data_IF_028348499332
#
_entry.id   IF_028348499332
#
_cell.length_a   1.000
_cell.length_b   1.000
_cell.length_c   1.000
_cell.angle_alpha   90.00
_cell.angle_beta   90.00
_cell.angle_gamma   90.00
#
_symmetry.space_group_name_H-M   'P 1'
#
loop_
_entity.id
_entity.type
_entity.pdbx_description
1 polymer ?
#
# COMPACT_ATOMS: atom_id res chain seq x y z
N UNK A 1 13.92 -12.93 -33.61
CA UNK A 1 12.68 -13.13 -32.86
C UNK A 1 12.90 -12.28 -31.69
N UNK A 2 12.91 -11.47 -31.55
CA UNK A 2 13.24 -10.71 -30.08
C UNK A 2 12.44 -10.48 -28.81
N UNK A 3 13.25 -11.16 -27.91
CA UNK A 3 12.76 -11.27 -27.00
C UNK A 3 12.34 -9.89 -26.13
N UNK A 4 10.59 -9.11 -25.42
CA UNK A 4 10.25 -8.90 -24.66
C UNK A 4 8.77 -9.60 -23.69
N UNK A 5 8.88 -8.95 -22.49
CA UNK A 5 7.89 -9.58 -21.36
C UNK A 5 8.54 -10.33 -20.06
N UNK A 6 9.17 -9.32 -19.22
CA UNK A 6 9.18 -9.44 -18.52
C UNK A 6 9.67 -8.54 -17.52
N UNK A 7 9.07 -7.43 -17.86
CA UNK A 7 9.13 -6.11 -16.79
C UNK A 7 7.84 -5.81 -16.58
N UNK A 8 7.91 -5.61 -15.02
CA UNK A 8 6.34 -5.24 -14.56
C UNK A 8 5.88 -3.87 -14.94
N UNK A 9 4.53 -4.38 -15.51
CA UNK A 9 3.97 -3.29 -16.42
C UNK A 9 3.58 -2.18 -15.64
N UNK A 10 4.19 -1.15 -15.14
CA UNK A 10 3.42 -0.03 -14.42
C UNK A 10 2.36 0.33 -15.10
N UNK A 11 2.23 0.47 -15.87
CA UNK A 11 0.39 0.53 -16.73
C UNK A 11 -0.41 -0.11 -16.40
N UNK A 12 0.04 -1.14 -15.96
CA UNK A 12 -1.28 -2.21 -15.72
C UNK A 12 -1.47 -2.37 -14.13
N UNK A 13 -1.13 -1.97 -13.27
CA UNK A 13 -0.97 -1.05 -12.25
C UNK A 13 -1.46 -0.04 -11.74
N UNK A 14 -0.93 0.90 -12.88
CA UNK A 14 -2.15 1.95 -12.91
C UNK A 14 -3.36 1.45 -13.29
N UNK A 15 -3.90 0.94 -14.38
CA UNK A 15 -4.94 0.38 -14.68
C UNK A 15 -5.51 -0.08 -13.81
N UNK A 16 -5.10 -1.22 -12.70
CA UNK A 16 -5.94 -1.93 -11.85
C UNK A 16 -6.40 -1.20 -10.92
N UNK A 17 -5.41 0.27 -10.16
CA UNK A 17 -5.29 1.24 -9.43
C UNK A 17 -6.96 2.09 -10.09
N UNK A 18 -6.78 2.24 -11.24
CA UNK A 18 -7.70 2.52 -11.90
C UNK A 18 -9.48 1.98 -12.00
N UNK A 19 -9.32 0.81 -12.48
CA UNK A 19 -10.32 -0.19 -12.43
C UNK A 19 -10.90 -0.66 -11.04
N UNK A 20 -10.33 -0.54 -9.76
CA UNK A 20 -10.61 -0.47 -8.32
C UNK A 20 -11.31 0.70 -7.66
N UNK A 21 -10.96 1.69 -8.22
CA UNK A 21 -11.65 2.75 -7.64
C UNK A 21 -12.48 3.46 -8.62
N UNK A 22 -12.81 3.20 -9.78
CA UNK A 22 -13.76 3.65 -10.32
C UNK A 22 -15.11 2.02 -10.41
N UNK A 23 -14.83 0.89 -10.51
CA UNK A 23 -15.62 -0.28 -10.44
C UNK A 23 -15.45 -1.01 -8.98
N UNK A 24 -14.60 -0.99 -8.24
CA UNK A 24 -14.69 -1.81 -7.39
C UNK A 24 -15.76 -1.86 -6.15
N UNK A 25 -15.85 -0.35 -5.43
CA UNK A 25 -16.74 -0.22 -4.61
C UNK A 25 -18.19 0.46 -4.56
N UNK A 26 -17.98 1.45 -6.05
CA UNK A 26 -19.32 2.21 -5.69
C UNK A 26 -20.46 1.25 -6.66
N UNK A 27 -20.72 0.35 -6.30
CA UNK A 27 -21.61 -0.19 -6.79
C UNK A 27 -22.71 -1.37 -6.17
N UNK A 28 -22.45 -1.57 -4.52
CA UNK A 28 -23.33 -1.86 -3.98
C UNK A 28 -23.79 -0.92 -2.79
N UNK A 29 -24.90 -0.99 -3.10
CA UNK A 29 -26.20 -0.02 -2.39
C UNK A 29 -26.57 -0.35 -0.97
N UNK A 30 -25.37 -0.69 -0.27
CA UNK A 30 -25.57 -0.35 1.02
C UNK A 30 -24.55 0.66 1.95
N UNK A 31 -23.96 1.78 0.75
CA UNK A 31 -22.69 2.47 1.39
C UNK A 31 -22.93 3.83 0.77
N UNK A 32 -22.97 4.93 1.76
CA UNK A 32 -23.02 6.12 1.23
C UNK A 32 -21.93 6.85 1.16
N UNK A 33 -20.84 7.23 0.09
CA UNK A 33 -20.51 7.94 -0.32
C UNK A 33 -18.83 8.06 0.18
N UNK A 34 -17.79 8.46 -0.46
CA UNK A 34 -16.52 7.79 -0.80
C UNK A 34 -15.34 8.83 0.43
N UNK A 35 -15.14 7.87 1.30
CA UNK A 35 -14.22 7.72 2.54
C UNK A 35 -13.03 6.80 2.70
N UNK A 36 -12.38 7.04 1.41
CA UNK A 36 -11.61 6.24 1.23
C UNK A 36 -10.80 5.64 1.92
N UNK A 37 -10.53 6.24 3.05
CA UNK A 37 -9.47 5.64 3.94
C UNK A 37 -9.49 5.55 5.62
N UNK A 38 -11.13 6.24 5.61
CA UNK A 38 -11.70 5.69 7.15
C UNK A 38 -13.35 5.75 6.92
N UNK A 39 -13.47 4.84 7.56
CA UNK A 39 -15.39 4.51 7.58
C UNK A 39 -15.52 4.59 8.69
N UNK A 40 -16.65 5.19 9.33
CA UNK A 40 -17.65 4.30 10.83
C UNK A 40 -17.42 3.08 11.13
N UNK A 41 -17.34 2.24 9.59
CA UNK A 41 -17.09 0.98 10.13
C UNK A 41 -15.85 0.05 10.80
N UNK A 42 -14.65 1.06 10.65
CA UNK A 42 -13.69 0.90 11.48
C UNK A 42 -13.82 1.03 13.06
N UNK A 43 -14.18 2.08 13.57
CA UNK A 43 -14.67 2.47 14.51
C UNK A 43 -15.73 1.37 15.42
N UNK A 44 -17.06 1.14 14.63
CA UNK A 44 -17.62 -0.19 15.10
C UNK A 44 -16.81 -1.50 15.54
N UNK A 45 -16.40 -1.82 14.13
CA UNK A 45 -15.28 -3.02 14.48
C UNK A 45 -14.56 -2.88 15.50
N UNK A 46 -13.78 -1.80 15.87
CA UNK A 46 -13.00 -1.52 16.53
C UNK A 46 -13.75 -1.51 18.43
N UNK A 47 -14.65 -0.57 18.27
CA UNK A 47 -15.59 -0.89 19.41
C UNK A 47 -16.12 -2.49 19.70
N UNK A 48 -16.50 -3.41 18.58
CA UNK A 48 -16.70 -4.71 18.80
C UNK A 48 -15.85 -5.43 19.69
N UNK A 49 -14.81 -5.28 19.13
CA UNK A 49 -13.15 -5.91 19.42
C UNK A 49 -12.81 -5.63 20.93
N UNK A 50 -13.53 -4.30 21.67
CA UNK A 50 -13.11 -3.82 22.81
C UNK A 50 -13.13 -4.73 24.09
N UNK A 51 -14.17 -5.59 23.91
CA UNK A 51 -14.62 -6.39 24.84
C UNK A 51 -14.10 -7.98 24.53
N UNK A 52 -13.27 -7.82 23.81
CA UNK A 52 -12.74 -9.01 23.53
C UNK A 52 -11.15 -8.76 24.58
N UNK A 53 -10.35 -7.42 24.03
CA UNK A 53 -9.37 -6.96 24.49
C UNK A 53 -8.76 -6.90 26.10
N UNK A 54 -7.72 -7.23 26.37
CA UNK A 54 -7.30 -7.68 28.01
C UNK A 54 -5.88 -7.22 28.18
N UNK A 55 -5.61 -7.02 29.14
CA UNK A 55 -4.15 -6.62 30.06
C UNK A 55 -3.41 -7.95 29.88
N UNK A 56 -3.35 -8.90 28.64
CA UNK A 56 -2.28 -10.07 28.42
C UNK A 56 -0.71 -9.86 27.62
N UNK A 57 -0.08 -10.50 27.93
CA UNK A 57 0.96 -10.51 27.20
C UNK A 57 1.19 -10.35 26.03
N UNK A 58 2.38 -9.68 25.68
CA UNK A 58 2.80 -10.00 23.90
C UNK A 58 3.88 -10.42 24.06
N UNK A 59 4.05 -11.38 23.00
CA UNK A 59 5.71 -11.40 22.70
C UNK A 59 6.35 -10.83 22.34
N UNK A 60 7.47 -10.26 23.17
CA UNK A 60 8.79 -9.52 22.55
C UNK A 60 9.08 -9.53 21.29
N UNK A 61 9.61 -8.84 20.71
CA UNK A 61 9.96 -8.39 19.42
C UNK A 61 10.60 -9.39 18.56
N UNK A 62 11.79 -9.29 19.35
CA UNK A 62 12.64 -10.82 18.66
C UNK A 62 11.89 -12.06 18.27
N UNK A 63 11.11 -11.86 19.52
CA UNK A 63 10.57 -14.32 19.65
C UNK A 63 9.61 -13.86 18.28
N UNK A 64 8.96 -12.57 17.88
CA UNK A 64 7.70 -12.42 16.92
C UNK A 64 8.37 -12.74 15.41
N UNK A 65 9.56 -12.05 15.54
CA UNK A 65 10.31 -12.27 14.60
C UNK A 65 10.85 -13.34 13.99
N UNK A 66 11.29 -14.17 14.87
CA UNK A 66 11.64 -15.53 14.85
C UNK A 66 10.33 -16.46 14.68
N UNK A 67 9.26 -16.16 14.93
CA UNK A 67 8.24 -17.16 14.72
C UNK A 67 7.50 -16.80 13.55
N UNK A 68 7.66 -15.76 12.96
CA UNK A 68 7.01 -15.26 11.40
C UNK A 68 8.41 -15.93 10.52
N UNK A 69 9.59 -15.14 10.75
CA UNK A 69 10.41 -15.84 9.78
C UNK A 69 10.82 -17.39 9.33
N UNK A 70 10.43 -18.27 10.46
CA UNK A 70 10.64 -19.80 10.58
C UNK A 70 10.14 -20.02 9.38
N UNK A 71 9.00 -20.53 9.75
CA UNK A 71 7.73 -20.64 8.40
C UNK A 71 8.13 -20.38 7.30
N UNK A 72 8.25 -19.48 7.09
CA UNK A 72 8.93 -18.35 5.27
C UNK A 72 10.25 -19.02 4.82
N UNK A 73 11.07 -19.16 5.79
CA UNK A 73 12.03 -19.79 5.41
C UNK A 73 11.82 -21.08 4.96
N UNK A 74 11.41 -22.38 5.58
CA UNK A 74 10.72 -23.56 5.23
C UNK A 74 10.25 -22.97 4.02
N UNK A 75 9.17 -22.45 3.43
CA UNK A 75 8.90 -22.46 2.23
C UNK A 75 9.42 -22.10 1.17
N UNK A 76 10.86 -21.11 1.55
CA UNK A 76 11.77 -21.10 0.46
C UNK A 76 12.30 -22.48 0.59
N UNK A 77 12.82 -22.40 1.58
CA UNK A 77 13.77 -23.94 1.25
C UNK A 77 13.69 -25.45 0.61
N UNK A 78 12.06 -25.13 0.94
CA UNK A 78 10.96 -26.32 0.27
C UNK A 78 11.52 -26.10 -0.97
N UNK A 79 11.14 -24.74 -1.31
CA UNK A 79 11.21 -24.51 -3.18
C UNK A 79 12.39 -25.04 -3.57
N UNK A 80 13.91 -23.64 -3.10
CA UNK A 80 14.91 -24.38 -3.85
C UNK A 80 15.50 -25.90 -3.45
N UNK A 81 14.51 -27.00 -3.00
CA UNK A 81 14.92 -28.85 -2.97
C UNK A 81 14.26 -28.92 -4.22
N UNK A 82 13.06 -28.06 -4.33
CA UNK A 82 12.66 -28.67 -5.65
C UNK A 82 12.85 -28.56 -7.22
N UNK A 83 13.15 -27.42 -7.50
CA UNK A 83 13.32 -26.12 -8.69
C UNK A 83 14.43 -26.46 -8.21
N UNK A 84 15.05 -27.04 -9.50
CA UNK A 84 16.56 -27.06 -9.93
C UNK A 84 16.93 -25.84 -10.65
N UNK A 85 16.22 -24.32 -10.82
CA UNK A 85 16.97 -23.36 -11.43
C UNK A 85 17.28 -22.34 -9.87
N UNK A 86 16.77 -22.84 -8.60
CA UNK A 86 16.97 -22.12 -7.35
C UNK A 86 18.25 -22.15 -6.94
N UNK A 87 18.88 -20.60 -6.56
CA UNK A 87 20.07 -20.90 -5.68
C UNK A 87 20.04 -20.47 -4.58
N UNK A 88 20.36 -21.13 -3.21
CA UNK A 88 20.57 -20.43 -2.29
C UNK A 88 21.62 -18.56 -2.36
N UNK A 89 20.97 -17.96 -1.71
CA UNK A 89 22.24 -16.88 -1.93
C UNK A 89 22.27 -17.16 0.24
N UNK A 90 23.10 -15.95 0.54
CA UNK A 90 22.67 -15.41 1.83
C UNK A 90 21.85 -15.17 2.70
N UNK A 91 20.97 -14.22 1.76
CA UNK A 91 19.62 -13.41 1.62
C UNK A 91 18.96 -14.42 1.37
N UNK A 92 18.36 -15.69 1.14
CA UNK A 92 17.30 -16.73 1.13
C UNK A 92 17.63 -17.34 -0.52
N UNK A 93 16.47 -17.27 -1.17
CA UNK A 93 16.39 -18.40 -2.33
C UNK A 93 16.01 -17.39 -3.73
N UNK A 94 17.01 -17.54 -4.78
CA UNK A 94 16.95 -16.49 -6.12
C UNK A 94 16.46 -17.97 -6.98
N UNK A 95 15.10 -17.46 -8.22
CA UNK A 95 15.52 -17.95 -8.99
C UNK A 95 14.37 -17.58 -9.77
N UNK A 96 14.37 -17.58 -11.47
CA UNK A 96 13.75 -16.96 -12.30
C UNK A 96 12.06 -16.76 -11.99
N UNK A 97 11.24 -16.04 -11.84
CA UNK A 97 9.97 -16.24 -11.78
C UNK A 97 9.13 -16.74 -12.55
N UNK A 98 9.59 -17.02 -13.61
CA UNK A 98 8.74 -18.23 -14.72
C UNK A 98 8.94 -19.88 -13.55
N UNK A 99 10.24 -20.16 -13.22
CA UNK A 99 10.02 -21.32 -12.49
C UNK A 99 9.65 -21.31 -10.45
N UNK A 100 9.38 -20.07 -10.68
CA UNK A 100 8.62 -20.13 -9.46
C UNK A 100 7.36 -20.54 -8.90
N UNK A 101 7.05 -21.55 -8.28
CA UNK A 101 5.92 -21.87 -7.95
C UNK A 101 5.14 -21.03 -7.56
N UNK A 102 3.78 -21.52 -7.76
CA UNK A 102 2.35 -20.19 -7.23
C UNK A 102 2.30 -20.79 -5.89
N UNK A 103 2.32 -19.78 -5.05
CA UNK A 103 1.86 -19.46 -3.74
C UNK A 103 0.72 -19.61 -2.95
N UNK A 104 0.60 -20.65 -2.12
CA UNK A 104 -0.77 -21.19 -2.12
C UNK A 104 -1.33 -21.05 -0.43
N UNK A 105 -1.72 -20.24 0.30
CA UNK A 105 -1.87 -20.12 1.69
C UNK A 105 -1.75 -21.30 2.85
N UNK A 106 -2.23 -22.05 2.05
CA UNK A 106 -2.31 -23.78 2.82
C UNK A 106 -0.71 -24.23 2.70
N UNK A 107 0.29 -23.85 2.49
CA UNK A 107 1.82 -24.15 2.57
C UNK A 107 1.91 -23.82 4.08
N UNK A 108 1.56 -22.81 4.69
CA UNK A 108 1.73 -22.07 5.86
C UNK A 108 2.65 -21.12 6.39
N UNK A 109 2.80 -21.03 5.16
CA UNK A 109 4.23 -20.17 5.07
C UNK A 109 4.08 -18.89 5.59
N UNK A 110 2.46 -18.86 6.20
CA UNK A 110 2.13 -17.27 6.66
C UNK A 110 1.84 -17.78 8.16
N UNK A 111 1.49 -18.88 8.41
CA UNK A 111 1.02 -19.28 9.78
C UNK A 111 1.74 -19.01 10.83
N UNK A 112 3.28 -18.46 11.33
CA UNK A 112 3.81 -17.78 11.67
C UNK A 112 3.42 -16.06 12.46
N UNK A 113 2.71 -15.67 11.12
CA UNK A 113 1.98 -14.27 11.29
C UNK A 113 0.75 -14.62 11.80
N UNK A 114 0.29 -15.55 11.84
CA UNK A 114 -1.27 -15.73 12.53
C UNK A 114 -1.28 -16.07 13.70
N UNK A 115 -0.07 -16.08 14.31
CA UNK A 115 0.06 -16.54 15.80
C UNK A 115 0.46 -15.54 16.57
N UNK A 116 1.44 -14.67 15.80
CA UNK A 116 2.07 -13.03 16.62
C UNK A 116 0.87 -12.24 16.64
N UNK A 117 -0.23 -12.04 15.55
CA UNK A 117 -1.03 -11.37 15.21
C UNK A 117 -2.45 -11.47 16.40
N UNK A 118 -2.58 -13.10 16.02
CA UNK A 118 -3.71 -13.30 17.06
C UNK A 118 -3.32 -13.07 18.55
N UNK A 119 -1.92 -12.74 19.04
CA UNK A 119 -1.84 -12.58 20.49
C UNK A 119 -1.78 -10.95 20.71
N UNK A 120 -1.08 -10.76 19.15
CA UNK A 120 -1.21 -9.14 19.80
C UNK A 120 -2.59 -8.16 19.79
N UNK A 121 -3.49 -8.52 18.55
CA UNK A 121 -4.78 -8.31 18.81
C UNK A 121 -5.62 -7.70 20.00
N UNK A 122 -5.78 -9.15 20.56
CA UNK A 122 -6.34 -9.20 22.03
C UNK A 122 -5.74 -8.24 23.26
N UNK A 123 -5.12 -7.97 22.92
CA UNK A 123 -3.95 -6.98 24.41
C UNK A 123 -3.81 -5.75 23.88
N UNK A 124 -4.02 -4.99 25.10
CA UNK A 124 -4.31 -3.46 26.01
C UNK A 124 -2.63 -3.11 25.91
N UNK A 125 -1.75 -4.03 25.70
CA UNK A 125 -0.04 -3.95 26.15
C UNK A 125 0.09 -3.12 24.21
N UNK A 126 -0.07 -1.63 24.08
CA UNK A 126 -0.57 -1.07 22.78
C UNK A 126 0.85 -1.02 22.00
N UNK A 127 1.75 -0.89 22.78
CA UNK A 127 3.10 -0.49 22.12
C UNK A 127 3.78 -1.89 21.82
N UNK A 128 3.59 -2.64 22.65
CA UNK A 128 4.43 -4.04 22.05
C UNK A 128 3.30 -4.76 20.80
N UNK A 129 1.95 -4.84 21.15
CA UNK A 129 1.12 -5.18 20.11
C UNK A 129 1.35 -4.38 18.61
N UNK A 130 1.51 -3.12 18.65
CA UNK A 130 1.26 -2.31 17.30
C UNK A 130 3.06 -2.46 17.10
N UNK A 131 3.76 -3.17 17.72
CA UNK A 131 5.41 -3.56 17.49
C UNK A 131 5.33 -4.63 16.67
N UNK A 132 4.36 -5.41 17.15
CA UNK A 132 4.31 -7.06 16.18
C UNK A 132 3.49 -6.98 15.54
N UNK A 133 2.00 -6.14 15.49
CA UNK A 133 1.74 -6.13 14.14
C UNK A 133 2.17 -5.41 13.07
N UNK A 134 3.24 -4.07 13.29
CA UNK A 134 4.01 -3.81 12.06
C UNK A 134 5.11 -4.46 12.02
N UNK A 135 5.21 -5.38 12.51
CA UNK A 135 6.39 -6.62 12.10
C UNK A 135 5.64 -7.44 11.17
N UNK A 136 4.01 -8.02 11.60
CA UNK A 136 3.69 -8.93 10.96
C UNK A 136 3.41 -8.42 9.51
N UNK A 137 2.99 -6.99 9.26
CA UNK A 137 2.56 -6.45 8.26
C UNK A 137 4.15 -6.74 7.30
N UNK A 138 4.86 -5.93 8.17
CA UNK A 138 6.52 -5.89 6.91
C UNK A 138 6.80 -7.11 6.41
N UNK A 139 6.82 -7.85 7.43
CA UNK A 139 7.52 -9.41 6.67
C UNK A 139 6.31 -10.13 5.53
N UNK A 140 5.20 -9.65 5.68
CA UNK A 140 3.96 -10.30 4.69
C UNK A 140 4.17 -9.93 3.78
N UNK A 141 4.27 -8.29 4.02
CA UNK A 141 4.44 -7.29 2.43
C UNK A 141 5.59 -7.95 1.63
N UNK A 142 6.56 -8.30 2.80
CA UNK A 142 7.81 -8.59 1.89
C UNK A 142 7.85 -9.92 1.68
N UNK A 143 7.22 -10.85 1.86
CA UNK A 143 7.22 -12.36 1.56
C UNK A 143 6.08 -12.27 0.29
N UNK A 144 5.28 -11.50 0.14
CA UNK A 144 4.25 -11.17 -1.13
C UNK A 144 5.14 -10.90 -2.15
N UNK A 145 5.81 -10.12 -1.87
CA UNK A 145 6.72 -9.13 -3.10
C UNK A 145 7.87 -10.33 -3.40
N UNK A 146 7.77 -11.49 -2.62
CA UNK A 146 9.01 -12.44 -3.15
C UNK A 146 8.98 -14.23 -3.43
N UNK A 147 7.25 -14.23 -3.49
CA UNK A 147 6.73 -15.46 -4.04
C UNK A 147 6.06 -15.04 -5.50
N UNK A 148 5.27 -16.09 -6.41
CA UNK A 148 4.68 -16.04 -7.49
C UNK A 148 3.29 -15.89 -7.06
N UNK A 149 2.43 -15.13 -6.44
CA UNK A 149 1.48 -14.91 -6.18
C UNK A 149 0.74 -14.79 -7.05
N UNK A 150 -0.25 -15.83 -8.02
CA UNK A 150 -0.75 -15.92 -9.10
C UNK A 150 -2.30 -15.59 -8.88
N UNK A 151 -2.73 -16.56 -7.62
CA UNK A 151 -4.17 -16.30 -7.48
C UNK A 151 -4.08 -15.34 -6.51
N UNK A 152 -3.66 -14.61 -5.94
CA UNK A 152 -3.75 -13.69 -5.12
C UNK A 152 -3.99 -14.21 -3.40
N UNK A 153 -3.49 -14.96 -3.29
CA UNK A 153 -3.96 -15.45 -2.30
C UNK A 153 -3.25 -14.69 -0.92
N UNK A 154 -1.72 -14.43 -1.43
CA UNK A 154 -1.02 -14.02 -0.76
C UNK A 154 -1.46 -12.37 -0.68
N UNK A 155 -1.81 -11.55 -1.17
CA UNK A 155 -2.24 -10.54 -1.80
C UNK A 155 -3.59 -9.93 -0.51
N UNK A 156 -4.32 -10.89 -0.70
CA UNK A 156 -5.62 -10.69 0.02
C UNK A 156 -5.39 -11.14 1.49
N UNK A 157 -4.70 -12.26 1.54
CA UNK A 157 -4.03 -12.06 3.27
C UNK A 157 -2.99 -10.64 3.71
N UNK A 158 -3.10 -9.87 2.71
CA UNK A 158 -2.18 -8.74 3.21
C UNK A 158 -2.86 -7.67 3.89
N UNK A 159 -3.80 -7.87 2.56
CA UNK A 159 -5.13 -6.63 2.71
C UNK A 159 -6.13 -6.76 3.93
N UNK A 160 -6.20 -8.08 4.19
CA UNK A 160 -7.06 -8.80 5.60
C UNK A 160 -6.03 -8.14 6.91
N UNK A 161 -4.82 -8.88 6.77
CA UNK A 161 -3.55 -8.03 8.45
C UNK A 161 -3.54 -6.70 8.11
N UNK A 162 -3.50 -5.98 7.08
CA UNK A 162 -4.14 -4.38 7.11
C UNK A 162 -5.16 -3.91 7.40
N UNK A 163 -6.25 -4.69 7.71
CA UNK A 163 -7.66 -3.73 8.00
C UNK A 163 -7.56 -4.22 9.31
N UNK A 164 -7.17 -5.54 10.17
CA UNK A 164 -6.82 -5.66 11.34
C UNK A 164 -6.09 -4.79 12.21
N UNK A 165 -5.08 -4.32 11.62
CA UNK A 165 -3.91 -3.35 12.26
C UNK A 165 -4.91 -1.81 12.08
N UNK A 166 -5.89 -1.34 11.09
CA UNK A 166 -6.31 -0.18 11.09
C UNK A 166 -7.20 -0.52 12.16
N UNK A 167 -8.34 -1.64 12.22
CA UNK A 167 -9.32 -1.73 13.51
C UNK A 167 -8.31 -1.63 14.78
N UNK A 168 -6.92 -2.00 15.10
CA UNK A 168 -6.21 -1.79 16.44
C UNK A 168 -5.99 -0.58 16.54
N UNK A 169 -5.46 -0.10 15.64
CA UNK A 169 -4.88 1.47 15.74
C UNK A 169 -5.76 2.56 15.77
N UNK A 170 -7.05 2.03 15.37
CA UNK A 170 -8.72 2.61 15.90
C UNK A 170 -8.92 2.65 17.57
N UNK A 171 -8.32 1.44 18.06
CA UNK A 171 -8.22 1.08 19.25
C UNK A 171 -6.97 1.70 20.33
N UNK A 172 -6.09 1.69 19.60
CA UNK A 172 -4.84 2.59 20.32
C UNK A 172 -5.23 4.16 20.18
N UNK A 173 -5.70 4.60 19.28
CA UNK A 173 -6.33 6.15 19.29
C UNK A 173 -7.14 6.38 20.68
N UNK A 174 -8.44 5.78 20.44
CA UNK A 174 -9.26 5.71 21.63
C UNK A 174 -8.27 5.84 22.87
N UNK A 175 -7.57 5.13 23.24
CA UNK A 175 -7.63 4.41 24.82
C UNK A 175 -5.79 4.72 25.05
N UNK A 176 -5.02 4.70 24.10
CA UNK A 176 -3.31 4.77 24.71
C UNK A 176 -3.40 5.91 24.98
N UNK A 177 -2.31 6.46 26.06
CA UNK A 177 -1.24 7.61 26.29
C UNK A 177 -1.37 8.59 25.07
N UNK A 178 -1.09 9.74 25.08
CA UNK A 178 -0.68 10.11 23.92
C UNK A 178 0.67 9.82 23.40
N UNK A 179 1.74 9.62 24.23
CA UNK A 179 3.17 9.27 23.88
C UNK A 179 3.13 7.46 23.62
N UNK A 180 2.30 6.78 23.61
CA UNK A 180 2.12 5.36 23.34
C UNK A 180 1.51 5.21 22.41
N UNK A 181 0.35 6.45 21.93
CA UNK A 181 -0.01 6.62 20.61
C UNK A 181 0.54 7.19 19.50
N UNK A 182 1.92 8.08 19.69
CA UNK A 182 2.47 9.07 19.03
C UNK A 182 3.71 7.31 18.18
N UNK A 183 4.16 6.99 19.56
CA UNK A 183 5.32 6.11 19.02
C UNK A 183 4.45 4.79 18.44
N UNK A 184 3.19 4.21 18.99
CA UNK A 184 2.68 3.66 17.58
C UNK A 184 2.42 3.72 15.87
N UNK A 185 2.01 5.04 16.17
CA UNK A 185 1.41 5.35 14.75
C UNK A 185 2.42 5.46 14.32
N UNK A 186 3.87 5.98 14.61
CA UNK A 186 5.27 6.35 13.96
C UNK A 186 5.77 4.80 13.42
N UNK A 187 5.69 3.94 14.14
CA UNK A 187 5.69 2.39 13.88
C UNK A 187 5.21 1.89 12.29
N UNK A 188 3.86 2.08 12.55
CA UNK A 188 3.08 1.88 11.49
C UNK A 188 3.25 2.52 9.98
N UNK A 189 4.06 4.42 10.03
CA UNK A 189 3.82 4.93 9.04
C UNK A 189 5.32 4.61 8.53
N UNK A 190 6.64 4.49 9.80
CA UNK A 190 7.67 3.78 9.18
C UNK A 190 7.59 1.98 8.28
N UNK A 191 6.32 1.21 8.66
CA UNK A 191 6.34 0.19 8.16
C UNK A 191 5.67 0.14 6.52
N UNK A 192 4.93 1.31 6.33
CA UNK A 192 4.17 1.50 5.00
C UNK A 192 4.92 2.67 4.00
N UNK A 193 6.07 3.03 4.31
CA UNK A 193 6.76 4.08 4.00
C UNK A 193 8.05 3.54 3.46
N UNK A 194 8.40 2.09 3.94
CA UNK A 194 9.25 0.89 3.49
C UNK A 194 9.25 0.60 1.96
N UNK A 195 10.11 -0.21 1.73
CA UNK A 195 10.60 -0.21 0.20
C UNK A 195 9.31 -1.61 -0.31
N UNK A 196 9.13 -2.82 0.66
CA UNK A 196 8.44 -3.65 1.02
C UNK A 196 7.01 -3.04 0.55
N UNK A 197 6.60 -2.02 0.41
CA UNK A 197 5.52 -1.29 0.04
C UNK A 197 5.41 -0.20 -0.92
N UNK A 198 6.45 -0.49 -1.82
CA UNK A 198 6.89 0.58 -2.93
C UNK A 198 5.86 -0.03 -4.24
N UNK A 199 5.98 -1.06 -4.59
CA UNK A 199 4.80 -1.56 -5.52
C UNK A 199 3.50 -2.02 -5.30
N UNK A 200 2.98 -1.40 -3.84
CA UNK A 200 1.56 -1.70 -3.63
C UNK A 200 1.09 -0.47 -2.72
N UNK A 201 1.00 0.78 -3.97
CA UNK A 201 0.64 1.84 -3.26
C UNK A 201 -0.68 2.25 -2.18
N UNK A 202 -1.61 1.20 -3.17
CA UNK A 202 -2.96 1.22 -2.13
C UNK A 202 -2.60 0.83 -0.90
N UNK A 203 -1.96 -0.55 -0.37
CA UNK A 203 -1.46 -1.31 0.90
C UNK A 203 -0.87 -0.29 1.41
N UNK A 204 -0.27 0.62 1.11
CA UNK A 204 0.91 1.78 1.86
C UNK A 204 -0.15 2.42 1.93
N UNK A 205 -1.39 3.17 1.72
CA UNK A 205 -2.18 4.67 1.32
C UNK A 205 -3.21 3.99 2.88
N UNK A 206 -3.95 2.65 2.63
CA UNK A 206 -4.59 1.77 3.53
C UNK A 206 -4.33 1.63 4.98
N UNK A 207 -2.89 1.04 4.93
CA UNK A 207 -1.58 1.17 6.11
C UNK A 207 -1.49 2.91 7.04
N UNK A 208 -1.38 3.82 6.01
CA UNK A 208 -1.40 5.05 6.69
C UNK A 208 -2.56 5.72 6.98
N UNK A 209 -3.38 5.25 6.65
CA UNK A 209 -5.28 5.62 7.37
C UNK A 209 -5.18 5.19 8.24
N UNK A 210 -4.06 4.43 9.36
CA UNK A 210 -4.59 4.59 10.87
C UNK A 210 -4.62 5.49 11.29
N UNK A 211 -3.64 6.50 10.28
CA UNK A 211 -3.60 8.47 11.20
C UNK A 211 -4.88 8.48 11.52
N UNK A 212 -5.96 8.57 10.51
CA UNK A 212 -7.36 9.40 10.59
C UNK A 212 -7.91 9.37 11.80
N UNK A 213 -8.10 7.98 12.80
CA UNK A 213 -8.20 7.88 13.92
C UNK A 213 -7.85 8.86 15.05
N UNK A 214 -6.18 9.14 15.01
CA UNK A 214 -5.83 9.90 15.96
C UNK A 214 -5.49 11.39 15.04
N UNK A 215 -6.37 11.89 14.13
CA UNK A 215 -6.64 13.34 13.79
C UNK A 215 -7.78 13.59 14.04
N UNK A 216 -8.90 12.71 14.91
CA UNK A 216 -9.83 13.18 15.79
C UNK A 216 -9.65 14.00 17.03
N UNK A 217 -8.66 13.60 17.47
CA UNK A 217 -8.39 14.06 18.94
C UNK A 217 -7.36 15.52 19.07
N UNK A 218 -7.45 16.80 19.45
CA UNK A 218 -6.95 17.30 19.42
C UNK A 218 -4.89 17.27 20.08
N UNK A 219 -4.98 16.68 20.91
CA UNK A 219 -3.42 16.12 21.55
C UNK A 219 -2.36 15.01 20.54
N UNK A 220 -3.59 14.46 19.85
CA UNK A 220 -2.63 13.46 18.74
C UNK A 220 -2.61 13.88 17.67
N UNK A 221 -3.81 14.91 16.71
CA UNK A 221 -4.08 15.14 15.43
C UNK A 221 -2.38 15.74 14.93
N UNK A 222 -1.71 15.87 15.69
CA UNK A 222 -0.50 16.38 15.03
C UNK A 222 0.60 15.62 14.63
N UNK A 223 0.68 14.18 15.27
CA UNK A 223 1.14 12.82 14.92
C UNK A 223 0.61 12.20 14.05
N UNK A 224 -0.56 12.20 12.94
CA UNK A 224 -1.24 11.73 12.05
C UNK A 224 -0.68 12.88 11.27
N UNK A 225 -0.90 14.55 10.91
CA UNK A 225 -0.47 14.80 10.03
C UNK A 225 1.26 14.79 9.81
N UNK A 226 1.79 14.40 10.69
CA UNK A 226 3.61 14.11 10.54
C UNK A 226 3.67 12.89 9.81
N UNK A 227 2.75 11.89 10.22
CA UNK A 227 2.41 10.99 9.14
C UNK A 227 2.55 11.22 8.16
N UNK A 228 1.41 11.57 7.67
CA UNK A 228 1.37 12.27 6.29
C UNK A 228 2.35 13.10 5.29
N UNK A 229 3.00 13.86 5.90
CA UNK A 229 4.09 14.32 5.64
C UNK A 229 5.44 13.76 5.59
N UNK A 230 5.39 12.64 5.87
CA UNK A 230 6.33 11.32 5.83
C UNK A 230 6.19 11.03 5.05
N UNK A 231 5.05 10.55 4.83
CA UNK A 231 4.12 9.55 3.45
C UNK A 231 4.19 9.92 2.13
N UNK A 232 3.83 11.67 2.06
CA UNK A 232 4.42 12.13 0.82
C UNK A 232 5.52 12.56 0.64
N UNK A 233 6.28 12.55 1.20
CA UNK A 233 8.20 13.20 1.11
C UNK A 233 8.31 12.02 0.13
N UNK A 234 8.15 10.56 1.11
CA UNK A 234 8.48 9.49 0.36
C UNK A 234 7.77 8.95 -0.79
N UNK A 235 6.29 8.88 -0.80
CA UNK A 235 5.73 8.72 -2.33
C UNK A 235 6.75 9.66 -3.25
N UNK A 236 6.87 11.27 -3.16
CA UNK A 236 7.97 12.42 -3.71
C UNK A 236 9.10 11.44 -4.60
N UNK A 237 9.85 10.87 -3.30
CA UNK A 237 11.07 10.36 -3.69
C UNK A 237 11.21 9.18 -4.47
N UNK A 238 10.02 8.11 -4.10
CA UNK A 238 9.60 6.61 -4.99
C UNK A 238 9.27 7.19 -6.33
N UNK A 239 8.27 8.65 -6.98
CA UNK A 239 7.97 8.90 -7.92
C UNK A 239 9.27 9.51 -9.02
N UNK A 240 10.24 10.22 -7.92
CA UNK A 240 11.36 10.78 -8.36
C UNK A 240 12.45 9.18 -8.88
N UNK A 241 12.55 8.41 -8.11
CA UNK A 241 13.53 7.34 -8.39
C UNK A 241 13.06 6.43 -9.66
N UNK A 242 11.67 6.29 -9.70
CA UNK A 242 11.21 5.73 -10.88
C UNK A 242 11.59 6.28 -12.21
N UNK A 243 11.79 7.47 -12.45
CA UNK A 243 11.60 8.85 -13.68
C UNK A 243 13.38 8.25 -14.33
N UNK A 244 14.19 8.58 -13.62
CA UNK A 244 15.80 8.02 -13.52
C UNK A 244 16.31 6.98 -14.31
N UNK A 245 15.18 5.83 -14.15
CA UNK A 245 15.28 4.25 -15.03
C UNK A 245 14.86 4.93 -16.51
N UNK A 246 14.40 5.68 -16.71
CA UNK A 246 14.08 6.02 -18.51
C UNK A 246 14.77 7.25 -19.35
N UNK A 247 16.16 7.53 -18.64
CA UNK A 247 17.40 8.27 -19.44
C UNK A 247 18.25 7.40 -19.72
N UNK A 248 18.33 6.72 -19.54
CA UNK A 248 19.93 5.46 -19.65
C UNK A 248 19.64 4.17 -21.00
N UNK A 249 18.55 4.75 -21.75
CA UNK A 249 17.96 4.08 -22.80
C UNK A 249 18.64 4.30 -24.17
N UNK A 250 19.18 6.00 -23.85
CA UNK A 250 19.24 6.38 -25.52
C UNK A 250 20.87 7.51 -25.08
N UNK A 251 22.09 6.61 -25.22
CA UNK A 251 23.33 6.88 -25.77
C UNK A 251 24.07 5.64 -26.31
N UNK A 252 23.48 5.15 -27.45
CA UNK A 252 24.45 4.77 -28.35
C UNK A 252 23.53 4.75 -29.55
N UNK A 253 23.93 5.86 -30.41
CA UNK A 253 23.93 5.76 -32.19
C UNK A 253 25.10 6.64 -32.87
N UNK A 254 26.18 5.41 -32.99
CA UNK A 254 27.03 6.65 -34.09
C UNK A 254 26.91 6.90 -34.76
N UNK A 255 27.54 8.12 -35.27
CA UNK A 255 27.63 9.09 -36.45
C UNK A 255 27.47 8.66 -37.88
N UNK A 256 26.45 9.02 -38.89
CA UNK A 256 27.00 9.46 -40.25
C UNK A 256 25.67 10.10 -40.27
N UNK A 257 25.89 10.77 -41.84
CA UNK A 257 25.79 12.21 -42.04
C UNK A 257 24.76 12.48 -43.03
N UNK A 258 24.52 13.73 -43.34
CA UNK A 258 24.12 14.48 -44.71
C UNK A 258 22.56 15.10 -44.93
N UNK A 259 22.08 16.18 -44.90
CA UNK A 259 20.99 17.38 -45.92
C UNK A 259 20.01 17.36 -44.91
N UNK A 260 19.08 18.76 -45.54
CA UNK A 260 18.20 18.88 -44.94
C UNK A 260 16.73 19.47 -45.45
N UNK A 261 15.80 19.48 -44.88
CA UNK A 261 14.00 20.34 -45.14
C UNK A 261 13.24 19.65 -46.45
N UNK A 262 11.85 20.15 -46.30
CA UNK A 262 11.07 21.02 -45.42
C UNK A 262 9.74 20.34 -45.34
N UNK A 263 9.41 21.29 -44.71
CA UNK A 263 7.35 20.43 -44.60
C UNK A 263 6.44 20.80 -46.11
N UNK A 264 5.33 20.40 -45.70
CA UNK A 264 4.26 20.35 -46.83
C UNK A 264 3.25 19.34 -46.60
N UNK A 265 2.20 19.48 -45.61
CA UNK A 265 0.89 19.45 -45.98
C UNK A 265 -0.01 18.24 -46.68
N UNK A 266 -0.52 17.41 -45.53
CA UNK A 266 -1.78 17.28 -45.84
C UNK A 266 -3.21 17.44 -44.73
N UNK A 267 -3.89 18.42 -44.88
CA UNK A 267 -5.09 18.48 -43.91
C UNK A 267 -6.17 17.41 -44.78
N UNK A 268 -6.75 16.72 -43.91
CA UNK A 268 -8.52 16.64 -43.41
C UNK A 268 -9.23 16.57 -42.19
N UNK A 269 -9.97 17.85 -42.59
CA UNK A 269 -11.16 17.74 -41.53
C UNK A 269 -11.40 17.08 -40.58
N UNK A 270 -11.43 17.54 -39.42
CA UNK A 270 -12.84 17.81 -38.43
C UNK A 270 -12.43 19.17 -37.92
N UNK A 271 -13.42 20.27 -38.00
CA UNK A 271 -13.69 21.30 -37.63
C UNK A 271 -14.90 20.74 -37.29
N UNK A 272 -15.36 20.47 -35.62
CA UNK A 272 -16.44 20.52 -34.85
C UNK A 272 -16.07 19.97 -33.31
N UNK A 273 -16.72 20.99 -33.12
CA UNK A 273 -16.46 21.13 -31.36
C UNK A 273 -14.73 21.73 -30.90
N UNK A 274 -14.79 23.03 -30.82
CA UNK A 274 -14.73 24.61 -30.04
C UNK A 274 -16.31 24.26 -28.65
N UNK A 275 -15.22 23.39 -27.66
CA UNK A 275 -16.29 23.45 -26.36
C UNK A 275 -14.76 24.30 -25.56
N UNK A 276 -15.19 25.44 -25.24
CA UNK A 276 -14.69 25.85 -23.75
C UNK A 276 -15.58 25.78 -22.90
N UNK A 277 -14.70 24.96 -21.97
CA UNK A 277 -15.12 24.29 -20.53
C UNK A 277 -13.95 23.70 -20.36
N UNK A 278 -13.13 24.86 -19.47
CA UNK A 278 -12.27 25.20 -18.52
C UNK A 278 -13.66 24.76 -17.39
N UNK A 279 -13.57 23.49 -16.80
CA UNK A 279 -13.90 23.15 -15.60
C UNK A 279 -13.82 24.43 -14.59
N UNK A 280 -14.44 24.57 -13.68
CA UNK A 280 -14.28 25.39 -12.39
C UNK A 280 -13.63 24.68 -11.46
N UNK A 281 -12.61 25.02 -10.54
CA UNK A 281 -11.87 23.80 -9.26
C UNK A 281 -13.09 23.46 -8.45
N UNK A 282 -14.42 23.97 -7.74
CA UNK A 282 -15.43 22.70 -7.48
C UNK A 282 -16.09 22.03 -8.45
N UNK A 283 -16.36 22.28 -9.51
CA UNK A 283 -16.72 20.83 -10.62
C UNK A 283 -15.25 20.09 -10.51
N UNK A 284 -14.53 20.21 -10.73
CA UNK A 284 -12.99 19.34 -11.03
C UNK A 284 -13.06 18.95 -9.31
N UNK A 285 -13.07 19.30 -8.22
CA UNK A 285 -13.69 18.80 -6.77
C UNK A 285 -14.58 17.60 -6.87
N UNK A 286 -15.72 18.18 -7.12
CA UNK A 286 -16.87 17.37 -7.93
C UNK A 286 -16.77 15.95 -8.85
N UNK A 287 -15.76 16.32 -9.91
CA UNK A 287 -15.19 15.56 -10.75
C UNK A 287 -14.34 13.89 -10.39
N UNK A 288 -13.56 14.74 -9.02
CA UNK A 288 -12.39 13.88 -8.36
C UNK A 288 -13.45 13.47 -7.45
N UNK A 289 -14.66 13.11 -7.10
CA UNK A 289 -15.25 12.60 -6.20
C UNK A 289 -15.59 11.27 -6.88
N UNK A 290 -16.19 11.50 -8.26
CA UNK A 290 -16.73 10.59 -9.51
C UNK A 290 -16.12 9.74 -9.80
N UNK A 291 -14.85 10.12 -10.20
CA UNK A 291 -13.75 9.21 -11.40
C UNK A 291 -12.35 9.12 -10.97
N UNK A 292 -12.07 9.00 -10.12
CA UNK A 292 -10.49 8.97 -9.76
C UNK A 292 -9.14 8.64 -10.51
N UNK A 293 -9.94 8.11 -11.62
CA UNK A 293 -8.62 7.87 -12.63
C UNK A 293 -8.15 9.23 -13.46
N UNK A 294 -8.49 10.17 -13.41
CA UNK A 294 -8.58 11.43 -14.21
C UNK A 294 -7.06 12.23 -12.75
N UNK A 295 -6.36 11.11 -12.04
CA UNK A 295 -5.76 11.98 -11.08
C UNK A 295 -4.95 11.55 -10.91
N UNK A 296 -3.61 12.11 -11.23
CA UNK A 296 -2.09 11.88 -11.30
C UNK A 296 -1.36 11.21 -9.63
N UNK A 297 -0.66 10.90 -9.66
CA UNK A 297 -0.25 10.14 -8.44
C UNK A 297 -0.31 10.92 -7.43
N UNK A 298 0.44 12.45 -7.23
CA UNK A 298 0.49 13.62 -7.15
C UNK A 298 -0.90 14.06 -6.24
N UNK A 299 -1.94 13.67 -7.79
CA UNK A 299 -3.77 14.45 -7.35
C UNK A 299 -4.23 13.11 -6.34
N UNK A 300 -3.95 11.91 -6.39
CA UNK A 300 -4.35 10.93 -5.14
C UNK A 300 -3.85 11.46 -4.65
N UNK A 301 -2.52 11.87 -4.18
CA UNK A 301 -1.69 11.99 -2.32
C UNK A 301 -2.32 13.51 -1.61
N UNK A 302 -2.49 14.36 -2.80
CA UNK A 302 -3.48 15.90 -2.78
C UNK A 302 -5.13 15.54 -2.10
N UNK A 303 -5.43 14.39 -2.87
CA UNK A 303 -7.03 14.00 -2.49
C UNK A 303 -6.80 13.39 -0.88
N UNK A 304 -6.04 12.38 -0.62
CA UNK A 304 -5.67 12.00 0.39
C UNK A 304 -5.43 12.65 1.25
N UNK A 305 -4.59 13.91 0.87
CA UNK A 305 -4.44 15.00 2.17
C UNK A 305 -6.00 15.49 2.22
N UNK A 306 -6.45 16.18 1.01
CA UNK A 306 -7.83 16.82 1.79
C UNK A 306 -8.54 16.14 2.19
N UNK A 307 -8.90 14.77 2.14
CA UNK A 307 -9.61 13.69 2.25
C UNK A 307 -9.33 13.77 4.49
N UNK A 308 -7.85 13.69 4.79
CA UNK A 308 -7.39 14.07 6.04
C UNK A 308 -7.90 15.26 6.23
N UNK A 309 -7.65 16.51 5.89
CA UNK A 309 -8.28 17.55 6.46
C UNK A 309 -9.63 17.95 6.50
N UNK A 310 -10.26 17.22 5.86
CA UNK A 310 -12.09 17.15 5.91
C UNK A 310 -12.70 16.60 6.85
N UNK A 311 -11.80 15.15 6.99
CA UNK A 311 -12.16 14.21 8.90
C UNK A 311 -11.40 15.44 9.75
N UNK A 312 -10.29 16.08 9.85
CA UNK A 312 -9.93 16.84 11.16
C UNK A 312 -10.98 18.01 11.26
N UNK A 313 -11.81 18.74 10.01
CA UNK A 313 -12.98 19.57 10.54
C UNK A 313 -14.29 18.78 10.85
N UNK A 314 -14.69 17.57 10.30
CA UNK A 314 -15.80 16.55 11.03
C UNK A 314 -16.09 16.76 12.17
N UNK A 315 -14.75 16.47 12.81
CA UNK A 315 -14.26 16.04 14.11
C UNK A 315 -14.47 17.60 15.58
N UNK A 316 -14.76 18.16 15.01
CA UNK A 316 -14.51 19.53 15.66
C UNK A 316 -16.35 19.76 16.29
#
# INVERSE_FOLDING_TARGET
MSNAHGRINRRQEVDDLIDYVNNGWLRTGEFDGPTFLWNHLIREASQKDAENRNNVPVAQLSDADDVISMPMQWYFDSIAAIVPTAERTDTGVEMPRMDMPTFHLDSQALSGVDAVVGNAVVSTRWLDAVGNLAKAVEMTARFVGNVADRDNEGFDYLKDLIQNVRVYMDAVACNADPMTGEQSLRMITQVACNDDFRLNAMQMVELLSCGLSFAQWDDTRMFAYDALNKAMATMSEFAASATDTTTDAESHKTSDSNEPTPLAELKTDIDLFQMDSSLSEEELKDLAMLDPALLTEKEIAETAQNQFDHAVITSS
#
